data_IF_573991567643
#
_entry.id   IF_573991567643
#
_cell.length_a   1.000
_cell.length_b   1.000
_cell.length_c   1.000
_cell.angle_alpha   90.00
_cell.angle_beta   90.00
_cell.angle_gamma   90.00
#
_symmetry.space_group_name_H-M   'P 1'
#
loop_
_entity.id
_entity.type
_entity.pdbx_description
1 polymer ?
#
# COMPACT_ATOMS: atom_id res chain seq x y z
N UNK A 1 20.19 -19.98 6.08
CA UNK A 1 20.22 -18.71 5.83
C UNK A 1 18.91 -17.74 6.15
N UNK A 2 18.40 -16.90 6.46
CA UNK A 2 17.42 -16.17 7.77
C UNK A 2 17.00 -16.08 5.76
N UNK A 3 15.80 -16.55 5.25
CA UNK A 3 15.20 -16.40 4.16
C UNK A 3 14.35 -15.15 4.65
N UNK A 4 13.95 -13.79 4.33
CA UNK A 4 13.40 -12.70 4.79
C UNK A 4 11.98 -13.15 3.94
N UNK A 5 10.92 -13.51 5.00
CA UNK A 5 9.32 -13.41 4.36
C UNK A 5 9.56 -12.32 3.56
N UNK A 6 8.99 -12.66 2.02
CA UNK A 6 8.89 -11.42 0.85
C UNK A 6 7.65 -11.12 1.40
N UNK A 7 7.49 -9.35 1.22
CA UNK A 7 6.55 -8.42 2.25
C UNK A 7 6.31 -7.41 1.59
N UNK A 8 5.61 -7.48 1.47
CA UNK A 8 4.43 -6.05 0.87
C UNK A 8 4.67 -4.92 1.14
N UNK A 9 5.35 -4.01 0.50
CA UNK A 9 5.62 -2.64 1.38
C UNK A 9 4.35 -1.46 0.86
N UNK A 10 3.49 -0.71 1.84
CA UNK A 10 2.99 0.42 2.06
C UNK A 10 3.00 1.53 2.20
N UNK A 11 3.17 2.32 1.36
CA UNK A 11 3.73 3.95 1.31
C UNK A 11 2.21 4.75 1.48
N UNK A 12 2.42 5.50 2.84
CA UNK A 12 1.67 6.18 3.19
C UNK A 12 1.66 7.91 3.67
N UNK A 13 1.18 8.71 3.62
CA UNK A 13 1.25 10.00 4.09
C UNK A 13 1.53 10.34 6.03
N UNK A 14 2.27 10.93 6.81
CA UNK A 14 2.41 10.83 7.54
C UNK A 14 0.92 11.14 8.34
N UNK A 15 0.43 11.66 8.23
CA UNK A 15 -0.88 12.02 8.74
C UNK A 15 -2.23 10.81 8.65
N UNK A 16 -1.83 9.82 7.88
CA UNK A 16 -3.05 9.08 7.48
C UNK A 16 -2.94 8.02 8.98
N UNK A 17 -3.73 7.82 9.26
CA UNK A 17 -4.15 6.94 10.32
C UNK A 17 -4.18 5.60 10.20
N UNK A 18 -3.32 4.35 10.88
CA UNK A 18 -3.24 3.49 10.40
C UNK A 18 -4.79 2.60 11.11
N UNK A 19 -5.63 3.41 11.76
CA UNK A 19 -6.87 2.82 11.95
C UNK A 19 -7.72 2.69 10.65
N UNK A 20 -7.29 3.72 9.44
CA UNK A 20 -8.50 3.10 8.44
C UNK A 20 -7.37 2.57 7.64
N UNK A 21 -6.33 2.17 7.74
CA UNK A 21 -5.36 0.99 6.75
C UNK A 21 -6.53 -0.17 7.47
N UNK A 22 -6.64 -0.63 8.59
CA UNK A 22 -7.32 -1.67 9.24
C UNK A 22 -7.81 -2.73 8.35
N UNK A 23 -8.63 -2.07 7.54
CA UNK A 23 -9.33 -3.54 6.61
C UNK A 23 -8.67 -4.05 5.15
N UNK A 24 -8.06 -2.89 5.07
CA UNK A 24 -6.37 -3.31 3.85
C UNK A 24 -5.81 -3.99 4.94
N UNK A 25 -5.24 -4.33 5.69
CA UNK A 25 -4.08 -4.67 5.84
C UNK A 25 -4.87 -6.05 6.63
N UNK A 26 -6.13 -6.59 6.89
CA UNK A 26 -6.75 -7.67 7.68
C UNK A 26 -6.80 -8.25 6.26
N UNK A 27 -6.97 -7.37 5.02
CA UNK A 27 -7.16 -8.51 3.86
C UNK A 27 -6.25 -9.41 3.44
N UNK A 28 -4.68 -8.55 3.64
CA UNK A 28 -3.57 -8.83 3.35
C UNK A 28 -3.48 -10.07 4.54
N UNK A 29 -3.32 -10.00 5.66
CA UNK A 29 -3.50 -10.78 6.46
C UNK A 29 -4.01 -12.53 6.15
N UNK A 30 -5.26 -12.35 5.63
CA UNK A 30 -5.99 -13.50 5.53
C UNK A 30 -5.67 -14.08 4.58
N UNK A 31 -4.84 -13.58 3.70
CA UNK A 31 -4.18 -14.07 2.31
C UNK A 31 -2.61 -14.27 2.97
N UNK A 32 -2.15 -14.30 4.04
CA UNK A 32 -0.64 -14.94 4.44
C UNK A 32 0.38 -14.18 4.55
N UNK A 33 0.00 -12.96 3.45
CA UNK A 33 0.90 -11.94 2.85
C UNK A 33 1.29 -11.04 4.28
N UNK A 34 3.17 -11.00 4.26
CA UNK A 34 3.57 -10.00 5.71
C UNK A 34 3.32 -8.64 4.97
N UNK A 35 2.57 -7.40 5.21
CA UNK A 35 2.96 -6.29 5.06
C UNK A 35 3.79 -5.30 6.46
N UNK A 36 4.89 -4.49 5.52
CA UNK A 36 5.31 -3.33 6.42
C UNK A 36 4.73 -1.80 5.73
N UNK A 37 4.45 -1.02 6.70
CA UNK A 37 3.70 0.35 6.40
C UNK A 37 5.04 1.26 6.55
N UNK A 38 5.23 2.21 5.65
CA UNK A 38 6.52 3.38 5.93
C UNK A 38 5.56 4.19 5.27
N UNK A 39 6.09 5.47 6.23
CA UNK A 39 5.52 6.83 5.93
C UNK A 39 6.36 7.61 4.81
N UNK A 40 6.13 8.18 3.78
CA UNK A 40 6.69 8.92 2.79
C UNK A 40 5.95 10.45 2.63
N UNK A 41 6.61 11.47 1.85
CA UNK A 41 5.84 12.49 1.22
C UNK A 41 5.70 12.03 -0.26
N UNK A 42 4.74 12.03 -0.82
CA UNK A 42 4.18 12.26 -2.55
C UNK A 42 2.85 11.67 -2.60
N UNK A 43 2.59 11.54 -3.53
CA UNK A 43 1.16 11.00 -4.03
C UNK A 43 0.87 9.57 -3.99
N UNK A 44 -0.34 8.92 -3.81
CA UNK A 44 -0.19 7.41 -3.34
C UNK A 44 0.36 7.19 -5.46
N UNK A 45 0.18 7.30 -5.99
CA UNK A 45 0.73 7.08 -7.08
C UNK A 45 2.08 6.93 -7.18
N UNK A 46 2.67 8.23 -6.97
CA UNK A 46 4.10 8.03 -6.94
C UNK A 46 5.06 7.19 -5.63
N UNK A 47 3.86 7.03 -4.40
CA UNK A 47 4.10 6.00 -3.39
C UNK A 47 4.56 4.75 -3.75
N UNK A 48 3.22 4.10 -4.44
CA UNK A 48 3.16 3.46 -5.10
C UNK A 48 3.97 2.43 -5.84
N UNK A 49 3.81 3.63 -6.73
CA UNK A 49 5.49 2.80 -7.64
C UNK A 49 6.73 2.78 -7.18
N UNK A 50 7.10 3.64 -6.15
CA UNK A 50 8.61 3.46 -5.39
C UNK A 50 8.18 2.24 -4.03
N UNK A 51 7.25 1.85 -3.72
CA UNK A 51 7.06 0.72 -2.66
C UNK A 51 7.02 -0.45 -3.81
N UNK A 52 6.22 -0.70 -5.10
CA UNK A 52 6.60 -1.68 -5.93
C UNK A 52 7.88 -2.04 -6.08
N UNK A 53 8.63 -0.96 -6.80
CA UNK A 53 10.31 -1.20 -6.86
C UNK A 53 10.77 -1.78 -6.21
N UNK A 54 10.52 -1.14 -4.60
CA UNK A 54 11.52 -1.66 -3.31
C UNK A 54 11.07 -3.32 -2.58
N UNK A 55 9.92 -3.29 -3.22
CA UNK A 55 9.18 -4.96 -2.70
C UNK A 55 9.69 -6.21 -2.86
N UNK A 56 9.84 -7.19 -2.31
CA UNK A 56 10.53 -8.44 -2.95
C UNK A 56 9.86 -9.43 -3.48
N UNK A 57 8.25 -8.79 -3.60
CA UNK A 57 7.25 -9.03 -4.15
C UNK A 57 6.99 -8.43 -5.21
N UNK A 58 7.75 -7.28 -5.64
CA UNK A 58 7.07 -6.87 -6.89
C UNK A 58 6.09 -5.61 -6.75
N UNK A 59 5.39 -5.84 -5.63
CA UNK A 59 3.78 -5.53 -5.59
C UNK A 59 3.64 -4.39 -4.31
N UNK A 60 3.45 -2.84 -5.20
CA UNK A 60 3.52 -1.74 -3.83
C UNK A 60 2.20 -1.13 -3.61
N UNK A 61 1.69 -0.24 -2.62
CA UNK A 61 0.31 -0.05 -2.26
C UNK A 61 1.10 1.29 -1.70
N UNK A 62 0.20 2.55 -2.41
CA UNK A 62 0.80 3.94 -1.95
C UNK A 62 -0.38 4.27 -1.34
N UNK A 63 -0.89 5.38 -0.33
CA UNK A 63 -1.65 6.14 0.06
C UNK A 63 -1.54 7.54 0.57
N UNK A 64 -2.71 7.83 0.22
CA UNK A 64 -2.62 9.62 0.90
C UNK A 64 -4.39 9.67 0.76
N UNK A 65 -4.87 10.64 0.79
CA UNK A 65 -6.18 11.56 1.48
C UNK A 65 -6.92 10.65 0.23
N UNK A 66 -6.45 10.83 -0.68
CA UNK A 66 -7.68 10.63 -2.48
C UNK A 66 -8.12 8.83 -2.33
N UNK A 67 -6.87 8.55 -2.47
CA UNK A 67 -7.00 7.22 -2.74
C UNK A 67 -5.72 5.59 -1.56
N UNK A 68 -6.25 4.53 -1.92
CA UNK A 68 -5.28 3.55 -1.59
C UNK A 68 -5.29 3.02 -2.89
N UNK A 69 -3.73 2.93 -3.52
CA UNK A 69 -3.87 2.40 -5.02
C UNK A 69 -2.38 1.25 -4.87
N UNK A 70 -2.99 0.05 -5.58
CA UNK A 70 -2.17 -0.98 -5.53
C UNK A 70 -1.78 -1.06 -6.95
N UNK A 71 -0.57 -0.89 -6.88
CA UNK A 71 0.34 -1.24 -8.17
C UNK A 71 1.61 -2.47 -8.70
N UNK A 72 2.48 -2.83 -9.60
CA UNK A 72 3.11 -3.44 -9.83
C UNK A 72 4.49 -2.83 -10.71
N UNK A 73 5.85 -3.60 -9.97
CA UNK A 73 6.66 -2.76 -10.73
C UNK A 73 7.19 -2.68 -12.07
N UNK A 74 6.17 -3.69 -12.50
CA UNK A 74 6.16 -3.76 -14.51
C UNK A 74 5.23 -2.91 -15.18
N UNK A 75 4.38 -2.34 -14.29
CA UNK A 75 3.12 -1.22 -15.37
C UNK A 75 3.62 -0.07 -15.04
N UNK A 76 3.37 1.07 -15.93
CA UNK A 76 4.06 2.51 -16.28
C UNK A 76 3.54 3.31 -14.98
N UNK A 77 4.48 4.28 -14.46
CA UNK A 77 4.09 4.73 -13.07
C UNK A 77 2.80 5.46 -12.86
N UNK A 78 2.03 5.58 -13.84
CA UNK A 78 0.65 6.09 -14.01
C UNK A 78 -0.24 5.40 -14.35
N UNK A 79 -0.38 4.43 -14.18
CA UNK A 79 -1.35 2.50 -14.00
C UNK A 79 -1.28 2.31 -12.79
N UNK A 80 -2.12 1.58 -12.62
CA UNK A 80 -2.44 1.01 -11.18
C UNK A 80 -3.11 -0.34 -11.90
N UNK A 81 -3.13 -1.44 -10.63
CA UNK A 81 -4.11 -2.63 -10.73
C UNK A 81 -4.80 -1.98 -10.42
N UNK A 82 -5.14 -1.78 -8.83
CA UNK A 82 -6.57 -1.05 -8.42
C UNK A 82 -5.95 0.05 -7.92
N UNK A 83 -7.14 0.23 -7.53
CA UNK A 83 -7.38 2.17 -6.84
C UNK A 83 -8.56 1.65 -6.02
N UNK A 84 -8.66 2.16 -4.71
CA UNK A 84 -9.89 2.47 -3.93
C UNK A 84 -9.63 3.84 -3.52
N UNK A 85 -11.26 4.59 -3.63
CA UNK A 85 -11.67 5.71 -2.84
C UNK A 85 -12.61 5.82 -2.66
N UNK A 86 -12.80 7.43 -1.59
CA UNK A 86 -13.40 7.42 -0.67
C UNK A 86 -13.31 6.32 0.89
N UNK A 87 -12.29 6.21 0.90
CA UNK A 87 -12.14 4.83 1.95
C UNK A 87 -12.19 5.98 3.60
N UNK A 88 -11.47 7.20 3.60
CA UNK A 88 -11.87 7.82 4.88
C UNK A 88 -13.23 8.07 5.19
N UNK A 89 -13.91 7.37 4.38
CA UNK A 89 -15.50 7.86 4.93
C UNK A 89 -16.22 6.76 5.44
N UNK A 90 -15.76 6.01 5.96
CA UNK A 90 -16.12 4.62 6.52
C UNK A 90 -15.51 4.94 7.97
N UNK A 91 -15.97 5.87 8.99
CA UNK A 91 -15.33 5.43 10.51
C UNK A 91 -16.29 4.28 11.14
N UNK A 92 -15.18 3.79 12.08
CA UNK A 92 -16.01 2.22 12.76
C UNK A 92 -17.51 2.28 13.03
N UNK A 93 -17.65 1.47 12.06
CA UNK A 93 -19.10 1.21 12.42
C UNK A 93 -19.06 0.29 13.84
#
# INVERSE_FOLDING_TARGET
SIVSKPTILLYATQHISTDILKPVLYGIEEEGLPVVIEFHSGTHMTMADLASRNSALSVGIGVDDEAIVLTYKNIPAHQFIYRLTGYAQYPDS
#
